data_IF_023366573203
#
_entry.id   IF_023366573203
#
_cell.length_a   1.000
_cell.length_b   1.000
_cell.length_c   1.000
_cell.angle_alpha   90.00
_cell.angle_beta   90.00
_cell.angle_gamma   90.00
#
_symmetry.space_group_name_H-M   'P 1'
#
loop_
_entity.id
_entity.type
_entity.pdbx_description
1 polymer ?
#
# COMPACT_ATOMS: atom_id res chain seq x y z
N UNK A 1 6.47 -4.09 -11.14
CA UNK A 1 6.95 -2.86 -10.94
C UNK A 1 7.31 -2.11 -10.15
N UNK A 2 8.18 -0.66 -10.22
CA UNK A 2 9.35 -0.39 -9.83
C UNK A 2 8.76 0.30 -8.16
N UNK A 3 7.51 0.86 -8.58
CA UNK A 3 6.67 1.42 -7.09
C UNK A 3 6.75 1.13 -5.58
N UNK A 4 7.11 -0.54 -5.92
CA UNK A 4 6.30 -1.76 -4.66
C UNK A 4 7.70 -1.95 -4.13
N UNK A 5 7.63 -1.90 -2.65
CA UNK A 5 8.51 -2.23 -2.29
C UNK A 5 8.51 -3.98 -2.27
N UNK A 6 9.72 -4.94 -2.62
CA UNK A 6 9.72 -6.55 -2.85
C UNK A 6 9.33 -7.18 -1.05
N UNK A 7 9.55 -6.09 0.17
CA UNK A 7 9.69 -7.09 1.15
C UNK A 7 7.95 -6.91 1.38
N UNK A 8 7.09 -6.25 1.36
CA UNK A 8 5.65 -5.77 2.40
C UNK A 8 4.69 -6.05 0.99
N UNK A 9 5.17 -5.62 -0.05
CA UNK A 9 4.22 -5.52 -1.26
C UNK A 9 3.56 -4.23 -1.36
N UNK A 10 4.04 -3.31 -0.25
CA UNK A 10 3.14 -1.80 -0.16
C UNK A 10 4.35 -0.84 -1.22
N UNK A 11 3.12 0.28 -1.70
CA UNK A 11 3.82 1.07 -2.39
C UNK A 11 4.68 1.79 -1.44
N UNK A 12 5.92 2.28 -2.21
CA UNK A 12 6.81 3.38 -1.71
C UNK A 12 6.31 4.89 -1.66
N UNK A 13 6.57 5.51 -0.65
CA UNK A 13 6.06 6.85 -0.61
C UNK A 13 6.82 7.95 -2.13
N UNK A 14 7.93 7.50 -2.19
CA UNK A 14 8.25 8.45 -3.21
C UNK A 14 9.46 7.06 -4.52
N UNK A 15 9.48 7.56 -5.43
CA UNK A 15 10.40 7.01 -6.55
C UNK A 15 11.09 7.95 -7.39
N UNK A 16 12.31 7.86 -7.56
CA UNK A 16 13.11 8.35 -8.90
C UNK A 16 12.49 8.10 -10.49
N UNK A 17 12.86 8.83 -11.62
CA UNK A 17 12.21 9.06 -12.69
C UNK A 17 13.04 7.43 -13.19
N UNK A 18 14.30 6.71 -12.63
CA UNK A 18 14.66 5.73 -13.03
C UNK A 18 13.87 4.63 -12.33
N UNK A 19 13.09 4.61 -11.21
CA UNK A 19 12.33 3.90 -10.48
C UNK A 19 12.90 3.42 -9.04
N UNK A 20 14.22 4.07 -9.15
CA UNK A 20 14.72 4.15 -7.76
C UNK A 20 14.06 4.36 -6.52
N UNK A 21 13.96 3.61 -5.22
CA UNK A 21 13.42 4.42 -4.51
C UNK A 21 13.98 5.74 -3.73
N UNK A 22 13.13 6.54 -3.35
CA UNK A 22 13.32 7.86 -2.79
C UNK A 22 12.77 7.92 -1.63
N UNK A 23 12.10 7.59 -1.20
CA UNK A 23 11.19 7.49 0.39
C UNK A 23 10.30 6.14 0.43
N UNK A 24 11.41 5.51 1.52
CA UNK A 24 10.79 4.08 1.72
C UNK A 24 9.55 3.59 2.10
N UNK A 25 9.54 4.65 3.13
CA UNK A 25 8.26 4.78 3.89
C UNK A 25 7.24 4.84 3.52
N UNK A 26 6.04 3.69 3.80
CA UNK A 26 4.61 3.36 2.52
C UNK A 26 4.28 4.01 3.68
N UNK A 27 2.66 4.83 3.28
CA UNK A 27 1.24 5.48 3.72
C UNK A 27 0.78 4.51 3.74
N UNK A 28 -0.92 5.09 4.15
CA UNK A 28 -1.79 4.01 4.20
C UNK A 28 -2.74 4.33 2.71
N UNK A 29 -2.62 5.47 2.84
CA UNK A 29 -3.51 6.51 1.51
C UNK A 29 -2.85 6.28 -0.09
N UNK A 30 -1.60 5.75 -0.56
CA UNK A 30 -1.85 5.65 -1.30
C UNK A 30 -1.99 4.30 -2.11
N UNK A 31 -1.56 3.33 -0.80
CA UNK A 31 -2.43 1.93 -1.08
C UNK A 31 -3.87 1.65 -1.00
N UNK A 32 -4.66 2.84 -0.41
CA UNK A 32 -6.06 2.74 -0.60
C UNK A 32 -6.03 3.53 -2.33
N UNK A 33 -5.49 4.17 -2.71
CA UNK A 33 -5.72 4.92 -3.81
C UNK A 33 -5.33 3.85 -4.79
N UNK A 34 -4.73 3.19 -4.77
CA UNK A 34 -4.13 2.07 -5.93
C UNK A 34 -5.15 0.48 -5.54
N UNK A 35 -6.06 0.43 -5.11
CA UNK A 35 -7.08 -0.85 -4.36
C UNK A 35 -8.31 0.52 -5.04
N UNK A 36 -8.74 1.51 -5.54
CA UNK A 36 -9.55 2.12 -5.71
C UNK A 36 -8.91 2.29 -7.59
N UNK A 37 -8.08 2.76 -7.56
CA UNK A 37 -7.24 2.55 -9.17
C UNK A 37 -8.07 1.23 -10.18
N UNK A 38 -7.32 -0.08 -8.97
CA UNK A 38 -7.50 -1.71 -9.79
C UNK A 38 -9.24 -1.60 -9.78
N UNK A 39 -10.02 -1.40 -8.79
CA UNK A 39 -11.23 -1.23 -8.87
C UNK A 39 -11.97 -0.78 -10.18
N UNK A 40 -11.47 0.43 -10.03
CA UNK A 40 -11.90 1.24 -11.24
C UNK A 40 -11.46 0.70 -12.71
N UNK A 41 -10.44 0.00 -13.01
CA UNK A 41 -9.88 -0.45 -14.33
C UNK A 41 -10.19 -2.00 -14.71
N UNK A 42 -11.06 -2.80 -13.32
CA UNK A 42 -11.96 -4.25 -13.37
C UNK A 42 -13.02 -3.48 -13.96
N UNK A 43 -13.69 -4.28 -15.04
CA UNK A 43 -15.00 -3.89 -15.72
C UNK A 43 -14.77 -3.02 -16.45
N UNK A 44 -13.55 -2.21 -16.89
CA UNK A 44 -13.46 -1.19 -18.19
C UNK A 44 -12.79 -2.00 -19.87
N UNK A 45 -13.12 -3.38 -19.89
CA UNK A 45 -12.27 -3.94 -21.04
C UNK A 45 -11.28 -4.89 -20.81
N UNK A 46 -10.64 -4.20 -20.09
CA UNK A 46 -9.00 -4.75 -19.56
C UNK A 46 -9.01 -6.50 -19.08
N UNK A 47 -8.10 -6.66 -18.28
CA UNK A 47 -7.82 -7.89 -17.75
C UNK A 47 -8.85 -8.03 -16.15
N UNK A 48 -8.80 -9.13 -16.11
CA UNK A 48 -9.69 -9.66 -14.80
C UNK A 48 -8.53 -8.98 -13.30
N UNK A 49 -8.70 -8.26 -12.74
CA UNK A 49 -8.34 -7.38 -11.72
C UNK A 49 -8.90 -7.61 -10.62
N UNK A 50 -9.62 -9.06 -10.05
CA UNK A 50 -10.40 -9.46 -8.76
C UNK A 50 -8.92 -9.94 -8.04
N UNK A 51 -8.05 -10.84 -8.80
CA UNK A 51 -7.19 -11.37 -7.68
C UNK A 51 -6.25 -10.51 -7.32
N UNK A 52 -6.17 -9.53 -8.08
CA UNK A 52 -4.81 -8.20 -7.89
C UNK A 52 -5.33 -7.10 -6.79
N UNK A 53 -6.86 -6.85 -6.51
CA UNK A 53 -7.61 -5.88 -5.60
C UNK A 53 -7.63 -6.80 -4.68
N UNK A 54 -7.83 -8.13 -4.31
CA UNK A 54 -7.97 -8.58 -2.97
C UNK A 54 -6.35 -8.95 -2.68
N UNK A 55 -5.65 -9.31 -3.20
CA UNK A 55 -4.46 -9.30 -2.71
C UNK A 55 -3.17 -7.68 -2.10
N UNK A 56 -4.01 -6.55 -2.78
CA UNK A 56 -3.58 -5.21 -2.11
C UNK A 56 -4.79 -4.68 -1.20
N UNK A 57 -5.99 -5.63 -1.28
CA UNK A 57 -6.88 -4.88 0.25
C UNK A 57 -5.94 -6.30 1.25
N UNK A 58 -5.56 -7.38 1.27
CA UNK A 58 -4.82 -7.92 1.80
C UNK A 58 -3.61 -7.59 2.97
N UNK A 59 -2.61 -6.98 1.96
CA UNK A 59 -1.80 -6.13 2.17
C UNK A 59 -2.13 -4.67 2.97
N UNK A 60 -3.03 -4.17 2.84
CA UNK A 60 -3.63 -2.65 3.22
C UNK A 60 -4.26 -3.17 4.91
N UNK A 61 -4.71 -4.62 5.03
CA UNK A 61 -5.01 -4.74 6.47
C UNK A 61 -3.80 -5.31 7.01
N UNK A 62 -3.22 -6.21 6.93
CA UNK A 62 -2.30 -6.44 7.39
C UNK A 62 -0.73 -5.32 7.88
N UNK A 63 -0.98 -4.49 7.55
CA UNK A 63 0.10 -3.76 7.39
C UNK A 63 -0.58 -2.43 7.98
N UNK A 64 -1.19 -1.86 8.11
CA UNK A 64 -2.03 -1.02 8.03
C UNK A 64 -3.62 -0.70 9.12
N UNK A 65 -4.15 -1.91 9.23
CA UNK A 65 -5.42 -1.67 9.70
C UNK A 65 -5.24 -2.77 10.79
N UNK A 66 -5.26 -4.28 11.32
CA UNK A 66 -4.79 -5.65 11.58
C UNK A 66 -4.23 -5.22 12.85
N UNK A 67 -2.99 -4.36 12.70
CA UNK A 67 -2.25 -4.14 13.56
C UNK A 67 -2.45 -2.91 14.80
N UNK A 68 -3.24 -2.31 13.82
CA UNK A 68 -3.76 -0.70 15.11
C UNK A 68 -4.62 -1.37 16.15
N UNK A 69 -4.81 -0.28 16.74
CA UNK A 69 -5.91 -0.31 17.76
C UNK A 69 -7.11 0.15 17.56
N UNK A 70 -8.13 -0.51 17.89
CA UNK A 70 -9.98 -0.84 17.53
C UNK A 70 -9.98 0.92 17.11
N UNK A 71 -10.74 1.08 16.14
CA UNK A 71 -11.22 2.16 15.36
C UNK A 71 -9.78 3.17 14.74
N UNK A 72 -8.41 2.87 14.38
CA UNK A 72 -7.61 3.47 14.09
C UNK A 72 -6.98 2.56 12.67
N UNK A 73 -5.68 3.61 11.89
CA UNK A 73 -4.55 3.15 11.45
C UNK A 73 -3.55 3.27 11.62
N UNK A 74 -2.46 2.67 11.10
CA UNK A 74 -1.15 3.21 11.31
C UNK A 74 -0.73 3.46 10.04
N UNK A 75 -0.40 4.66 10.00
CA UNK A 75 -0.20 5.45 8.81
C UNK A 75 1.33 4.97 8.37
N UNK A 76 2.34 5.42 9.19
CA UNK A 76 3.80 4.85 8.33
C UNK A 76 4.17 3.38 8.81
N UNK A 77 4.36 3.14 7.92
CA UNK A 77 4.86 1.20 7.82
C UNK A 77 6.15 2.12 6.95
N UNK A 78 7.79 1.37 7.67
CA UNK A 78 9.05 1.31 6.72
C UNK A 78 9.39 -0.21 6.23
N UNK A 79 10.33 0.40 5.61
CA UNK A 79 10.39 -0.84 4.46
C UNK A 79 10.96 -2.12 4.74
N UNK A 80 10.52 -2.64 6.22
CA UNK A 80 10.84 -3.84 6.66
C UNK A 80 9.27 -4.39 7.21
N UNK A 81 8.25 -3.65 6.92
CA UNK A 81 6.96 -3.63 7.48
C UNK A 81 7.13 -3.21 8.86
N UNK A 82 7.75 -2.71 9.26
CA UNK A 82 7.68 -2.16 11.26
C UNK A 82 6.83 -0.36 10.96
N UNK A 83 5.67 -0.81 12.12
CA UNK A 83 5.35 0.58 12.63
C UNK A 83 6.19 1.86 12.52
N UNK A 84 6.16 2.76 11.97
CA UNK A 84 6.77 4.10 12.77
C UNK A 84 6.27 5.35 13.06
N UNK A 85 4.68 4.75 13.30
CA UNK A 85 3.67 5.79 14.26
C UNK A 85 4.32 5.56 15.67
N UNK A 86 3.88 6.52 15.99
CA UNK A 86 4.53 7.24 17.14
C UNK A 86 3.14 8.08 18.17
N UNK A 87 2.63 8.60 17.21
CA UNK A 87 1.35 8.87 17.33
C UNK A 87 0.49 8.59 16.30
N UNK A 88 -1.13 8.62 16.81
CA UNK A 88 -2.40 8.48 15.90
C UNK A 88 -2.61 9.72 14.70
N UNK A 89 -3.28 9.64 14.14
CA UNK A 89 -3.99 11.19 13.64
C UNK A 89 -4.99 11.46 14.12
#
# INVERSE_FOLDING_TARGET
>A
ANGLNRSTGLAYGAVSRQGLPLDTVSRGWPQAEAIKAAIALDGSGGPDLKPEIEARVGRLFRWHVDPAPLGLWIDRIDERGRSLATEVP
#
